data_IF_813149899691
#
_entry.id   IF_813149899691
#
_cell.length_a   1.000
_cell.length_b   1.000
_cell.length_c   1.000
_cell.angle_alpha   90.00
_cell.angle_beta   90.00
_cell.angle_gamma   90.00
#
_symmetry.space_group_name_H-M   'P 1'
#
loop_
_entity.id
_entity.type
_entity.pdbx_description
1 polymer ?
#
# COMPACT_ATOMS: atom_id res chain seq x y z
N UNK A 1 11.95 -27.33 -5.88
CA UNK A 1 10.52 -27.23 -5.14
C UNK A 1 11.20 -26.13 -3.93
N UNK A 2 12.71 -26.22 -3.39
CA UNK A 2 13.32 -25.45 -2.72
C UNK A 2 13.37 -23.91 -3.02
N UNK A 3 13.17 -23.50 -4.16
CA UNK A 3 12.73 -21.89 -3.75
C UNK A 3 11.63 -21.27 -3.94
N UNK A 4 10.87 -22.04 -3.82
CA UNK A 4 9.29 -22.08 -3.33
C UNK A 4 9.15 -21.81 -2.22
N UNK A 5 9.78 -22.56 -1.31
CA UNK A 5 9.64 -22.65 -0.02
C UNK A 5 10.26 -21.65 0.73
N UNK A 6 11.29 -21.31 -0.09
CA UNK A 6 12.50 -20.22 0.24
C UNK A 6 11.46 -18.86 0.04
N UNK A 7 10.83 -18.49 -0.53
CA UNK A 7 9.95 -17.46 -0.67
C UNK A 7 8.91 -17.31 0.07
N UNK A 8 8.35 -18.40 0.59
CA UNK A 8 7.05 -18.21 1.43
C UNK A 8 7.63 -18.45 2.80
N UNK A 9 9.25 -18.95 3.33
CA UNK A 9 9.77 -18.17 4.94
C UNK A 9 10.09 -17.02 4.91
N UNK A 10 10.57 -16.58 3.34
CA UNK A 10 10.94 -15.43 3.70
C UNK A 10 9.75 -14.03 3.70
N UNK A 11 8.20 -14.64 2.94
CA UNK A 11 7.60 -13.85 3.17
C UNK A 11 6.89 -13.67 4.66
N UNK A 12 6.83 -14.95 5.33
CA UNK A 12 6.39 -15.22 6.58
C UNK A 12 7.11 -14.52 7.71
N UNK A 13 8.17 -14.03 7.64
CA UNK A 13 9.29 -13.56 8.25
C UNK A 13 9.02 -12.27 7.99
N UNK A 14 9.56 -11.49 6.86
CA UNK A 14 9.15 -10.51 6.64
C UNK A 14 7.78 -9.92 7.10
N UNK A 15 6.95 -10.47 6.83
CA UNK A 15 5.08 -10.46 7.56
C UNK A 15 5.28 -10.45 8.71
N UNK A 16 5.54 -11.01 9.51
CA UNK A 16 6.01 -10.73 11.28
C UNK A 16 6.60 -9.57 11.55
N UNK A 17 7.78 -9.27 10.92
CA UNK A 17 8.37 -7.88 11.27
C UNK A 17 7.94 -7.52 11.04
N UNK A 18 7.42 -6.73 10.17
CA UNK A 18 6.35 -5.61 9.33
C UNK A 18 5.38 -5.47 10.33
N UNK A 19 4.44 -6.77 10.74
CA UNK A 19 3.40 -6.61 12.12
C UNK A 19 3.80 -6.05 13.05
N UNK A 20 4.91 -6.37 13.44
CA UNK A 20 5.29 -6.17 15.11
C UNK A 20 5.70 -4.59 14.65
N UNK A 21 6.36 -3.97 13.58
CA UNK A 21 6.66 -2.81 13.46
C UNK A 21 5.27 -1.88 13.08
N UNK A 22 3.95 -2.40 12.85
CA UNK A 22 3.05 -1.90 12.55
C UNK A 22 2.59 -0.24 13.03
N UNK A 23 2.51 -0.35 14.45
CA UNK A 23 2.03 1.21 15.16
C UNK A 23 3.05 1.82 14.51
N UNK A 24 4.64 1.66 14.76
CA UNK A 24 5.42 2.59 13.79
C UNK A 24 4.73 3.08 12.27
N UNK A 25 5.22 2.43 11.85
CA UNK A 25 4.62 2.11 10.44
C UNK A 25 3.39 2.71 9.92
N UNK A 26 2.27 2.60 10.64
CA UNK A 26 1.08 3.56 10.88
C UNK A 26 1.25 4.51 10.77
N UNK A 27 1.86 5.17 11.90
CA UNK A 27 1.99 6.36 12.76
C UNK A 27 2.61 7.08 11.63
N UNK A 28 4.07 6.71 10.94
CA UNK A 28 4.56 7.33 9.79
C UNK A 28 3.66 7.63 8.84
N UNK A 29 3.61 6.46 8.07
CA UNK A 29 2.24 6.97 7.02
C UNK A 29 1.28 7.57 6.98
N UNK A 30 0.67 7.66 8.27
CA UNK A 30 -0.80 8.16 7.89
C UNK A 30 -0.14 9.59 8.46
N UNK A 31 0.79 9.89 9.27
CA UNK A 31 1.72 11.27 9.49
C UNK A 31 1.59 11.76 7.91
N UNK A 32 2.10 11.08 7.08
CA UNK A 32 2.52 11.37 5.44
C UNK A 32 0.92 11.63 4.81
N UNK A 33 0.07 10.82 4.92
CA UNK A 33 -1.10 11.19 4.28
C UNK A 33 -1.69 11.91 5.07
N UNK A 34 -2.05 12.51 6.21
CA UNK A 34 -2.19 13.96 7.26
C UNK A 34 -1.69 15.05 6.11
N UNK A 35 -0.55 14.73 6.33
CA UNK A 35 0.23 16.70 5.64
C UNK A 35 0.21 16.69 4.13
N UNK A 36 0.01 15.15 3.44
CA UNK A 36 -0.58 15.61 1.90
C UNK A 36 -2.05 15.75 1.65
N UNK A 37 -2.66 15.06 2.49
CA UNK A 37 -4.23 15.00 2.29
C UNK A 37 -4.53 16.42 2.67
N UNK A 38 -4.21 17.84 3.72
CA UNK A 38 -4.25 18.90 3.89
C UNK A 38 -3.89 19.67 3.40
N UNK A 39 -2.52 19.58 2.33
CA UNK A 39 -1.73 20.33 1.51
C UNK A 39 -2.43 20.12 0.28
N UNK A 40 -3.39 19.13 -0.19
CA UNK A 40 -4.55 19.41 -1.55
C UNK A 40 -5.60 19.95 -1.05
N UNK A 41 -6.41 19.74 0.33
CA UNK A 41 -7.16 19.87 0.81
C UNK A 41 -7.45 22.20 0.32
N UNK A 42 -5.85 22.16 0.97
CA UNK A 42 -5.82 23.81 1.15
C UNK A 42 -5.31 24.30 -0.82
N UNK A 43 -5.04 23.60 -1.47
CA UNK A 43 -5.28 23.73 -3.15
C UNK A 43 -6.37 24.07 -3.22
N UNK A 44 -7.26 23.24 -3.35
CA UNK A 44 -8.61 23.20 -3.42
C UNK A 44 -9.49 24.63 -2.95
N UNK A 45 -9.35 24.91 -1.73
CA UNK A 45 -9.90 25.78 -0.62
C UNK A 45 -11.17 25.01 -0.04
N UNK A 46 -10.93 23.80 0.42
CA UNK A 46 -11.80 23.22 1.27
C UNK A 46 -11.44 23.81 2.88
N UNK A 47 -12.48 24.08 3.27
CA UNK A 47 -12.57 24.71 5.09
C UNK A 47 -12.34 23.46 5.51
N UNK A 48 -12.02 22.60 5.08
CA UNK A 48 -12.13 21.39 6.07
C UNK A 48 -10.47 20.87 6.99
N UNK A 49 -10.12 20.78 7.93
CA UNK A 49 -8.92 20.42 8.32
C UNK A 49 -9.34 19.15 8.72
N UNK A 50 -8.45 17.63 7.57
CA UNK A 50 -8.53 16.96 8.69
C UNK A 50 -8.12 16.16 9.32
N UNK A 51 -8.67 15.68 10.56
CA UNK A 51 -8.75 14.74 11.32
C UNK A 51 -8.43 13.31 10.85
N UNK A 52 -7.21 13.02 10.59
CA UNK A 52 -7.48 11.25 10.52
C UNK A 52 -7.79 10.26 12.26
N UNK A 53 -8.69 9.40 12.11
CA UNK A 53 -9.03 8.95 13.01
C UNK A 53 -8.62 7.72 13.65
N UNK A 54 -8.36 6.98 14.42
CA UNK A 54 -7.82 5.75 14.05
C UNK A 54 -8.01 4.64 13.82
N UNK A 55 -9.33 4.68 13.18
CA UNK A 55 -9.66 3.25 12.06
C UNK A 55 -9.14 3.76 10.81
N UNK A 56 -9.03 5.27 10.32
CA UNK A 56 -8.73 5.57 9.30
C UNK A 56 -7.08 4.84 9.28
N UNK A 57 -6.60 4.72 10.31
CA UNK A 57 -4.70 4.39 9.99
C UNK A 57 -5.07 2.58 9.79
N UNK A 58 -6.01 2.43 10.64
CA UNK A 58 -6.41 0.72 10.52
C UNK A 58 -6.46 0.33 8.82
N UNK A 59 -7.24 0.72 8.04
CA UNK A 59 -7.37 0.61 6.79
C UNK A 59 -6.33 1.09 5.80
N UNK A 60 -5.46 1.62 6.32
CA UNK A 60 -4.52 1.89 5.48
C UNK A 60 -3.21 0.84 5.46
N UNK A 61 -3.11 -0.12 6.98
CA UNK A 61 -2.37 -0.92 7.02
C UNK A 61 -2.36 -2.51 5.93
N UNK A 62 -3.25 -2.46 5.80
CA UNK A 62 -4.03 -3.75 5.29
C UNK A 62 -3.66 -3.86 3.68
N UNK A 63 -3.40 -2.44 3.22
CA UNK A 63 -2.44 -2.84 1.55
C UNK A 63 -0.91 -2.37 1.88
N UNK A 64 -0.61 -1.78 2.54
CA UNK A 64 1.22 -1.46 2.94
C UNK A 64 2.23 -2.78 3.33
N UNK A 65 1.62 -3.15 4.27
CA UNK A 65 2.71 -4.85 5.13
C UNK A 65 2.51 -6.02 4.51
N UNK A 66 0.85 -6.37 3.48
CA UNK A 66 0.87 -7.55 2.64
C UNK A 66 1.99 -6.87 1.52
N UNK A 67 2.09 -5.78 1.19
CA UNK A 67 2.80 -5.04 -0.18
C UNK A 67 4.48 -5.40 -0.09
N UNK A 68 4.43 -4.79 1.18
CA UNK A 68 6.13 -4.73 1.59
C UNK A 68 6.99 -5.96 1.62
N UNK A 69 6.25 -7.21 2.58
CA UNK A 69 6.53 -8.34 2.79
C UNK A 69 7.04 -9.13 1.15
N UNK A 70 5.55 -9.06 0.78
CA UNK A 70 6.00 -9.59 -1.01
C UNK A 70 7.32 -8.86 -1.95
N UNK A 71 7.49 -7.76 -2.06
CA UNK A 71 8.46 -7.24 -2.28
C UNK A 71 9.78 -7.85 -2.01
N UNK A 72 10.15 -7.41 -0.29
CA UNK A 72 11.33 -8.43 0.21
C UNK A 72 11.53 -9.96 0.31
N UNK A 73 10.46 -10.55 -0.27
CA UNK A 73 10.25 -11.97 0.16
C UNK A 73 10.84 -12.43 -1.15
N UNK A 74 10.37 -11.43 -2.54
CA UNK A 74 10.63 -11.69 -3.98
C UNK A 74 12.69 -12.27 -3.77
N UNK A 75 12.52 -13.67 -3.95
CA UNK A 75 13.99 -13.89 -4.87
C UNK A 75 14.77 -13.46 -6.02
N UNK A 76 15.95 -13.39 -5.79
CA UNK A 76 16.75 -13.07 -7.33
C UNK A 76 16.61 -11.44 -8.03
N UNK A 77 15.76 -10.54 -7.07
CA UNK A 77 15.80 -9.30 -7.30
C UNK A 77 17.09 -8.27 -6.54
N UNK A 78 17.74 -8.01 -7.40
CA UNK A 78 18.55 -7.52 -6.43
C UNK A 78 18.12 -6.12 -5.82
N UNK A 79 19.21 -5.86 -4.18
CA UNK A 79 18.57 -5.10 -3.48
C UNK A 79 18.14 -3.14 -3.90
N UNK A 80 19.11 -2.82 -4.95
CA UNK A 80 18.03 -1.83 -5.42
C UNK A 80 17.10 -1.78 -6.26
N UNK A 81 17.35 -3.04 -7.12
CA UNK A 81 15.72 -2.63 -7.67
C UNK A 81 14.55 -3.23 -6.91
N UNK A 82 14.47 -4.07 -5.47
CA UNK A 82 13.95 -4.04 -4.75
C UNK A 82 13.34 -2.82 -3.80
N UNK A 83 14.50 -1.70 -3.80
CA UNK A 83 13.83 -0.33 -2.99
C UNK A 83 13.42 0.21 -3.70
N UNK A 84 13.56 0.65 -5.18
CA UNK A 84 12.98 1.35 -6.45
C UNK A 84 11.30 0.24 -6.26
N UNK A 85 11.06 -0.51 -6.60
CA UNK A 85 9.86 -1.57 -6.72
C UNK A 85 9.05 -1.06 -5.25
N UNK A 86 9.65 -1.23 -4.24
CA UNK A 86 8.82 -0.62 -2.93
C UNK A 86 8.55 0.51 -3.11
N UNK A 87 9.73 1.83 -3.29
CA UNK A 87 9.28 2.93 -2.99
C UNK A 87 7.98 3.31 -4.31
N UNK A 88 8.06 3.01 -5.50
CA UNK A 88 6.95 3.00 -6.63
C UNK A 88 5.40 2.41 -6.23
N UNK A 89 5.71 1.40 -5.66
CA UNK A 89 4.56 0.78 -5.40
C UNK A 89 3.88 1.06 -3.94
N UNK A 90 4.61 2.07 -2.95
CA UNK A 90 4.39 2.68 -1.79
C UNK A 90 3.99 4.07 -2.42
N UNK A 91 4.39 4.53 -3.23
CA UNK A 91 3.81 5.77 -4.22
C UNK A 91 2.29 5.77 -4.78
N UNK A 92 2.13 4.73 -5.29
CA UNK A 92 1.52 4.02 -5.93
C UNK A 92 -0.40 4.11 -4.71
N UNK A 93 0.08 3.40 -3.59
CA UNK A 93 -1.11 2.75 -2.73
C UNK A 93 -1.00 4.42 -1.80
N UNK A 94 -0.09 5.28 -1.52
CA UNK A 94 -0.15 6.57 -1.52
C UNK A 94 -1.27 7.64 -1.93
N UNK A 95 -0.63 7.63 -3.34
CA UNK A 95 -1.56 8.21 -4.51
C UNK A 95 -3.58 7.49 -3.88
N UNK A 96 -3.60 6.66 -3.86
CA UNK A 96 -4.77 6.10 -3.96
C UNK A 96 -5.64 6.25 -2.55
N UNK A 97 -4.64 6.00 -1.54
CA UNK A 97 -5.24 6.28 -0.44
C UNK A 97 -5.93 7.80 -0.29
N UNK A 98 -4.78 9.19 -0.73
CA UNK A 98 -5.26 10.67 -0.39
C UNK A 98 -6.17 10.85 -1.55
N UNK A 99 -6.46 9.98 -2.69
CA UNK A 99 -7.85 10.49 -3.98
C UNK A 99 -8.86 10.02 -3.26
N UNK A 100 -8.74 8.88 -2.27
CA UNK A 100 -9.67 8.70 -1.77
C UNK A 100 -10.32 9.92 -0.11
N UNK A 101 -9.42 9.91 0.62
CA UNK A 101 -9.33 10.56 1.44
C UNK A 101 -10.03 12.06 0.59
N UNK A 102 -9.10 12.38 -0.30
CA UNK A 102 -9.93 13.68 -0.36
C UNK A 102 -11.37 13.63 -1.52
N UNK A 103 -11.89 12.40 -2.20
CA UNK A 103 -12.80 11.83 -2.49
C UNK A 103 -14.45 12.64 -1.56
N UNK A 104 -14.16 11.81 -0.50
CA UNK A 104 -14.23 11.47 0.77
C UNK A 104 -14.70 13.17 1.09
N UNK A 105 -13.75 13.89 1.46
CA UNK A 105 -13.65 15.19 1.80
C UNK A 105 -14.54 15.85 0.94
N UNK A 106 -14.58 15.74 -0.23
CA UNK A 106 -15.41 16.99 -1.32
C UNK A 106 -16.60 15.92 -1.54
N UNK A 107 -16.86 15.37 -0.91
CA UNK A 107 -18.35 14.46 -1.04
C UNK A 107 -19.57 15.29 -0.04
N UNK A 108 -20.42 16.18 -0.64
CA UNK A 108 -21.36 17.05 0.71
C UNK A 108 -22.18 16.15 0.88
N UNK A 109 -21.77 14.15 1.08
CA UNK A 109 -22.53 13.48 1.79
C UNK A 109 -21.67 12.43 2.91
N UNK A 110 -20.71 12.89 3.11
CA UNK A 110 -19.88 12.47 3.73
C UNK A 110 -19.12 10.99 4.19
N UNK A 111 -19.77 10.05 3.48
CA UNK A 111 -20.42 9.05 4.20
C UNK A 111 -20.13 7.95 2.80
N UNK A 112 -19.40 7.83 2.19
CA UNK A 112 -19.06 6.95 1.14
C UNK A 112 -18.44 5.95 2.11
N UNK A 113 -17.85 5.97 2.76
CA UNK A 113 -17.26 5.31 2.93
C UNK A 113 -17.37 4.96 5.25
N UNK A 114 -18.21 5.41 5.37
CA UNK A 114 -18.76 5.63 6.80
C UNK A 114 -19.53 4.70 7.45
N UNK A 115 -20.18 4.13 6.47
CA UNK A 115 -21.38 2.50 6.86
C UNK A 115 -20.41 1.29 6.72
N UNK A 116 -20.25 1.03 7.93
CA UNK A 116 -18.85 -0.20 7.70
C UNK A 116 -19.57 -1.45 7.15
N UNK A 117 -20.71 -1.62 7.25
CA UNK A 117 -22.15 -2.36 6.77
C UNK A 117 -21.94 -2.53 5.19
N UNK A 118 -22.10 -1.50 4.86
CA UNK A 118 -22.37 -1.17 3.44
C UNK A 118 -21.59 -2.15 2.32
N UNK A 119 -22.38 -2.55 1.13
CA UNK A 119 -21.55 -3.08 0.05
C UNK A 119 -20.35 -2.63 -0.46
N UNK A 120 -20.39 -1.04 -0.37
CA UNK A 120 -19.46 -0.19 -1.33
C UNK A 120 -18.25 -0.29 -0.70
N UNK A 121 -18.16 -0.41 1.24
CA UNK A 121 -17.49 -0.42 2.22
C UNK A 121 -16.73 -2.03 1.57
N UNK A 122 -17.30 -2.84 1.43
CA UNK A 122 -16.79 -4.45 1.74
C UNK A 122 -16.07 -4.45 0.17
N UNK A 123 -16.43 -3.75 -1.09
CA UNK A 123 -15.62 -3.50 -2.19
C UNK A 123 -14.34 -3.20 -1.94
N UNK A 124 -14.77 -1.59 -1.37
CA UNK A 124 -13.28 -0.75 -0.96
C UNK A 124 -12.10 -1.77 -0.46
N UNK A 125 -12.42 -2.93 0.95
CA UNK A 125 -11.47 -3.27 1.80
C UNK A 125 -11.06 -4.75 0.98
N UNK A 126 -12.11 -5.06 -0.03
CA UNK A 126 -11.47 -6.26 -0.69
C UNK A 126 -10.63 -5.89 -1.97
N UNK A 127 -10.80 -4.85 -2.53
CA UNK A 127 -9.97 -3.88 -3.35
C UNK A 127 -8.50 -4.22 -2.59
N UNK A 128 -8.38 -3.21 -1.69
CA UNK A 128 -7.17 -3.01 -1.00
C UNK A 128 -6.39 -4.10 -0.34
N UNK A 129 -7.40 -5.17 -0.37
CA UNK A 129 -5.95 -6.35 -0.20
C UNK A 129 -5.69 -7.05 -1.20
N UNK A 130 -6.45 -7.03 -2.07
CA UNK A 130 -5.85 -7.54 -3.53
C UNK A 130 -4.95 -6.50 -4.38
N UNK A 131 -5.14 -5.48 -4.30
CA UNK A 131 -4.50 -4.32 -4.69
C UNK A 131 -2.60 -4.26 -4.84
N UNK A 132 -2.05 -4.89 -3.47
CA UNK A 132 -0.87 -5.28 -3.18
C UNK A 132 -0.28 -6.21 -3.89
N UNK A 133 -1.04 -7.34 -4.30
CA UNK A 133 -1.00 -8.75 -5.13
C UNK A 133 -0.59 -8.33 -6.37
N UNK A 134 -1.29 -7.48 -6.98
CA UNK A 134 -1.50 -6.91 -8.03
C UNK A 134 -0.37 -6.56 -8.30
N UNK A 135 0.07 -4.91 -7.50
CA UNK A 135 1.13 -4.48 -7.55
C UNK A 135 2.62 -4.82 -7.74
N UNK A 136 2.54 -5.70 -6.51
CA UNK A 136 3.42 -6.64 -5.95
C UNK A 136 3.93 -7.40 -7.75
N UNK A 137 3.10 -8.00 -8.41
CA UNK A 137 2.79 -9.00 -9.20
C UNK A 137 2.68 -7.45 -10.82
N UNK A 138 2.59 -6.93 -11.16
CA UNK A 138 3.07 -5.77 -11.80
C UNK A 138 4.62 -4.80 -12.14
N UNK A 139 5.05 -4.84 -10.84
CA UNK A 139 6.32 -4.29 -10.47
C UNK A 139 7.36 -5.36 -10.66
N UNK A 140 7.10 -6.38 -10.11
CA UNK A 140 8.25 -7.28 -9.59
C UNK A 140 8.17 -8.37 -11.05
N UNK A 141 6.87 -9.15 -11.19
CA UNK A 141 7.14 -9.57 -13.03
C UNK A 141 8.37 -8.76 -14.03
N UNK A 142 7.79 -7.55 -14.15
CA UNK A 142 8.54 -6.95 -15.20
C UNK A 142 10.13 -6.99 -14.81
N UNK A 143 10.24 -7.03 -13.51
CA UNK A 143 12.24 -7.43 -13.31
C UNK A 143 12.62 -8.34 -13.32
N UNK A 144 11.56 -10.20 -13.55
CA UNK A 144 12.17 -11.16 -13.66
C UNK A 144 12.11 -11.56 -14.89
N UNK A 145 11.26 -10.91 -15.74
CA UNK A 145 11.13 -11.32 -17.31
C UNK A 145 12.44 -10.97 -17.72
N UNK A 146 13.10 -9.78 -17.79
CA UNK A 146 14.47 -8.65 -18.02
C UNK A 146 15.42 -9.79 -18.00
N UNK A 147 15.09 -10.34 -16.80
CA UNK A 147 16.69 -11.17 -16.63
C UNK A 147 16.81 -12.58 -16.87
N UNK A 148 15.66 -13.10 -17.85
CA UNK A 148 15.71 -14.22 -18.20
C UNK A 148 16.01 -14.45 -20.01
N UNK A 149 15.80 -12.48 -20.58
CA UNK A 149 16.51 -12.33 -21.70
C UNK A 149 17.96 -11.93 -22.02
N UNK A 150 18.51 -11.53 -20.71
CA UNK A 150 19.76 -11.56 -20.24
C UNK A 150 20.70 -12.08 -20.46
N UNK A 151 20.18 -13.78 -19.90
CA UNK A 151 20.58 -14.66 -19.65
C UNK A 151 20.53 -15.66 -20.81
N UNK A 152 20.21 -15.65 -21.83
CA UNK A 152 20.50 -16.27 -23.41
C UNK A 152 20.83 -15.46 -24.22
N UNK A 153 21.88 -14.32 -24.44
CA UNK A 153 22.60 -13.60 -25.04
C UNK A 153 24.38 -13.86 -24.71
#
# INVERSE_FOLDING_TARGET
MEKKLLFLAKLFIFSVILFACRACVSWLYGLILKVFANAVLFLFRADTTLELTGDTFFNVEIGLIPFLSLVLATTRVEAAKKIRTAVLGLSILLLIDLTLICLESFSSKGAIIADEGSAAYTIYRTILLILPIVLWFSLVYKNLTCLSVEKKL
#
